data_IF_912766574057
#
_entry.id   IF_912766574057
#
_cell.length_a   1.000
_cell.length_b   1.000
_cell.length_c   1.000
_cell.angle_alpha   90.00
_cell.angle_beta   90.00
_cell.angle_gamma   90.00
#
_symmetry.space_group_name_H-M   'P 1'
#
loop_
_entity.id
_entity.type
_entity.pdbx_description
1 polymer ?
#
# COMPACT_ATOMS: atom_id res chain seq x y z
N UNK A 1 -23.62 30.20 2.97
CA UNK A 1 -23.49 29.19 1.61
C UNK A 1 -22.04 28.40 1.53
N UNK A 2 -22.46 27.06 1.79
CA UNK A 2 -21.41 26.47 1.17
C UNK A 2 -21.55 25.49 0.23
N UNK A 3 -20.57 25.31 -0.91
CA UNK A 3 -19.87 25.03 -1.89
C UNK A 3 -18.96 24.34 -1.72
N UNK A 4 -19.30 22.82 -1.49
CA UNK A 4 -18.05 21.85 -1.07
C UNK A 4 -18.86 20.57 -1.81
N UNK A 5 -19.23 20.48 -2.72
CA UNK A 5 -20.32 19.40 -3.11
C UNK A 5 -19.62 19.13 -4.67
N UNK A 6 -18.16 19.14 -5.36
CA UNK A 6 -17.89 18.26 -6.13
C UNK A 6 -17.61 16.85 -6.39
N UNK A 7 -18.23 16.52 -6.39
CA UNK A 7 -18.00 14.98 -6.42
C UNK A 7 -17.23 14.58 -7.93
N UNK A 8 -16.03 13.69 -7.82
CA UNK A 8 -15.20 12.81 -8.47
C UNK A 8 -16.33 11.85 -9.91
N UNK A 9 -16.10 11.83 -10.80
CA UNK A 9 -16.74 10.85 -11.76
C UNK A 9 -17.02 9.55 -11.42
N UNK A 10 -16.08 8.78 -10.24
CA UNK A 10 -16.20 7.64 -10.18
C UNK A 10 -17.02 7.02 -8.69
N UNK A 11 -17.84 8.17 -8.17
CA UNK A 11 -18.77 7.98 -7.21
C UNK A 11 -20.04 7.63 -7.78
N UNK A 12 -20.72 7.60 -8.99
CA UNK A 12 -22.29 7.57 -9.23
C UNK A 12 -22.63 5.94 -9.52
N UNK A 13 -21.84 5.34 -9.11
CA UNK A 13 -22.03 3.56 -8.98
C UNK A 13 -22.26 2.76 -8.38
N UNK A 14 -22.15 3.27 -7.55
CA UNK A 14 -23.13 2.28 -6.26
C UNK A 14 -24.06 3.12 -5.39
N UNK A 15 -25.26 2.69 -5.99
CA UNK A 15 -26.16 3.67 -5.33
C UNK A 15 -27.12 2.09 -5.17
N UNK A 16 -27.70 1.80 -3.38
CA UNK A 16 -28.14 0.65 -3.09
C UNK A 16 -29.01 -0.16 -3.84
N UNK A 17 -28.26 -1.84 -4.45
CA UNK A 17 -29.11 -2.33 -4.76
C UNK A 17 -29.18 -3.38 -3.79
N UNK A 18 -29.82 -3.94 -3.29
CA UNK A 18 -30.08 -5.09 -1.83
C UNK A 18 -29.31 -6.52 -2.28
N UNK A 19 -28.27 -6.86 -1.52
CA UNK A 19 -27.44 -7.51 -1.73
C UNK A 19 -27.69 -8.92 -0.96
N UNK A 20 -27.87 -10.28 -1.17
CA UNK A 20 -28.20 -11.06 0.16
C UNK A 20 -26.61 -11.30 0.38
N UNK A 21 -26.85 -11.81 1.61
CA UNK A 21 -25.44 -11.97 2.88
C UNK A 21 -24.14 -12.70 2.55
N UNK A 22 -24.73 -13.75 1.43
CA UNK A 22 -23.19 -14.76 1.07
C UNK A 22 -23.30 -14.97 -0.22
N UNK A 23 -22.97 -14.04 -1.06
CA UNK A 23 -22.37 -14.72 -2.29
C UNK A 23 -21.26 -14.80 -2.34
N UNK A 24 -20.91 -15.56 -3.10
CA UNK A 24 -19.47 -15.80 -4.19
C UNK A 24 -19.32 -15.04 -5.06
N UNK A 25 -20.47 -14.64 -5.71
CA UNK A 25 -20.56 -13.20 -6.78
C UNK A 25 -19.96 -12.09 -6.20
N UNK A 26 -20.20 -11.83 -4.84
CA UNK A 26 -19.97 -10.27 -4.42
C UNK A 26 -18.23 -9.84 -4.26
N UNK A 27 -17.98 -11.43 -3.85
CA UNK A 27 -16.35 -11.82 -3.55
C UNK A 27 -16.00 -11.19 -5.20
N UNK A 28 -16.64 -12.22 -6.31
CA UNK A 28 -15.42 -12.39 -7.45
C UNK A 28 -16.19 -10.83 -8.00
N UNK A 29 -16.83 -9.91 -8.14
CA UNK A 29 -16.78 -8.73 -8.29
C UNK A 29 -16.38 -7.63 -7.42
N UNK A 30 -15.86 -7.83 -6.40
CA UNK A 30 -14.94 -6.76 -5.84
C UNK A 30 -13.60 -7.16 -5.99
N UNK A 31 -12.85 -8.54 -5.83
CA UNK A 31 -11.71 -9.08 -7.02
C UNK A 31 -11.15 -8.67 -8.09
N UNK A 32 -12.35 -8.22 -8.82
CA UNK A 32 -12.30 -7.59 -10.19
C UNK A 32 -11.64 -6.34 -10.05
N UNK A 33 -12.31 -5.54 -9.06
CA UNK A 33 -11.79 -3.80 -8.95
C UNK A 33 -10.37 -3.95 -8.10
N UNK A 34 -9.86 -5.04 -7.35
CA UNK A 34 -8.46 -4.74 -7.56
C UNK A 34 -7.74 -5.83 -7.93
N UNK A 35 -7.10 -5.59 -8.86
CA UNK A 35 -6.21 -6.10 -10.09
C UNK A 35 -4.44 -6.69 -9.15
N UNK A 36 -4.12 -5.99 -8.45
CA UNK A 36 -2.82 -5.52 -7.96
C UNK A 36 -3.09 -5.19 -6.27
N UNK A 37 -1.77 -5.72 -6.06
CA UNK A 37 -1.83 -5.58 -4.56
C UNK A 37 -0.79 -3.67 -3.88
N UNK A 38 -0.50 -3.42 -5.07
CA UNK A 38 -0.39 -1.93 -5.31
C UNK A 38 -1.25 -0.98 -4.68
N UNK A 39 -2.28 -1.41 -5.69
CA UNK A 39 -3.75 -0.70 -4.66
C UNK A 39 -4.00 -0.72 -3.75
N UNK A 40 -3.88 -1.85 -3.13
CA UNK A 40 -4.13 -2.04 -1.94
C UNK A 40 -3.05 -0.98 -0.57
N UNK A 41 -1.95 -1.44 -1.17
CA UNK A 41 -0.79 -0.62 -0.45
C UNK A 41 -1.23 1.08 -0.70
N UNK A 42 -1.59 1.66 -1.36
CA UNK A 42 -1.88 2.83 -1.62
C UNK A 42 -3.33 3.15 -0.82
N UNK A 43 -4.40 2.73 -0.93
CA UNK A 43 -5.48 2.58 -0.37
C UNK A 43 -5.11 2.71 1.68
N UNK A 44 -3.99 1.89 2.16
CA UNK A 44 -3.60 1.74 3.33
C UNK A 44 -2.79 3.36 3.67
N UNK A 45 -1.94 3.37 2.74
CA UNK A 45 -1.16 4.85 2.93
C UNK A 45 -1.65 5.52 2.97
N UNK A 46 -3.13 5.97 2.19
CA UNK A 46 -4.12 6.68 2.25
C UNK A 46 -4.89 7.47 3.40
N UNK A 47 -5.27 5.58 4.31
CA UNK A 47 -5.44 5.74 5.65
C UNK A 47 -4.49 6.89 6.83
N UNK A 48 -3.37 6.31 6.52
CA UNK A 48 -2.16 6.51 7.11
C UNK A 48 -2.21 8.04 7.33
N UNK A 49 -2.43 8.10 6.27
CA UNK A 49 -1.84 9.78 5.65
C UNK A 49 -3.77 10.77 6.67
N UNK A 50 -4.64 10.05 6.20
CA UNK A 50 -5.68 10.53 6.72
C UNK A 50 -6.10 10.31 8.65
N UNK A 51 -4.88 9.33 8.94
CA UNK A 51 -5.13 9.44 10.22
C UNK A 51 -3.66 10.61 10.81
N UNK A 52 -3.51 11.38 10.04
CA UNK A 52 -2.44 12.65 10.44
C UNK A 52 -1.05 11.97 10.53
N UNK A 53 -0.48 11.40 9.81
CA UNK A 53 0.93 10.77 9.79
C UNK A 53 2.05 11.48 9.04
N UNK A 54 2.79 12.06 9.53
CA UNK A 54 3.99 13.05 9.26
C UNK A 54 4.96 12.15 8.44
N UNK A 55 4.61 10.86 8.70
CA UNK A 55 6.04 10.13 7.87
C UNK A 55 5.09 8.26 7.98
N UNK A 56 5.31 7.77 6.65
CA UNK A 56 4.42 6.23 6.29
C UNK A 56 5.86 5.38 5.86
N UNK A 57 6.26 4.57 6.41
CA UNK A 57 7.05 3.38 5.62
C UNK A 57 6.09 2.79 4.83
N UNK A 58 6.90 2.54 3.58
CA UNK A 58 6.08 0.75 2.59
C UNK A 58 7.09 0.09 2.83
N UNK A 59 7.31 -1.03 3.02
CA UNK A 59 8.03 -2.31 3.27
C UNK A 59 7.44 -3.31 2.21
N UNK A 60 8.38 -3.85 1.03
CA UNK A 60 8.28 -4.99 0.27
C UNK A 60 9.47 -6.11 0.44
N UNK A 61 9.19 -6.86 1.13
CA UNK A 61 10.16 -8.12 1.26
C UNK A 61 9.82 -9.37 0.33
N UNK A 62 10.69 -9.86 -0.09
CA UNK A 62 10.81 -11.22 -1.59
C UNK A 62 11.51 -12.32 -0.71
N UNK A 63 10.83 -13.34 -0.87
CA UNK A 63 11.71 -14.90 -0.60
C UNK A 63 11.76 -15.63 -1.59
N UNK A 64 12.39 -15.87 -2.43
CA UNK A 64 11.84 -17.15 -3.36
C UNK A 64 12.55 -18.35 -2.46
N UNK A 65 13.03 -18.59 -1.34
CA UNK A 65 13.50 -19.56 -1.04
C UNK A 65 12.34 -20.06 0.40
N UNK A 66 11.64 -19.31 0.81
CA UNK A 66 10.31 -19.01 1.79
C UNK A 66 9.11 -19.24 0.92
N UNK A 67 9.30 -18.75 0.00
CA UNK A 67 7.87 -18.60 -0.89
C UNK A 67 6.89 -17.54 -0.32
N UNK A 68 7.97 -16.41 0.29
CA UNK A 68 6.47 -15.23 0.75
C UNK A 68 7.40 -14.36 -0.06
N UNK A 69 5.70 -13.34 -0.12
CA UNK A 69 6.07 -11.73 0.00
C UNK A 69 5.28 -10.99 0.93
N UNK A 70 6.32 -10.08 1.36
CA UNK A 70 5.43 -9.73 3.04
C UNK A 70 5.58 -7.73 2.55
N UNK A 71 4.08 -7.34 2.61
CA UNK A 71 3.87 -5.80 2.18
C UNK A 71 3.66 -5.45 3.98
N UNK A 72 4.54 -4.75 4.24
CA UNK A 72 4.15 -3.90 5.25
C UNK A 72 3.88 -2.57 5.23
N UNK A 73 3.42 -2.06 6.14
CA UNK A 73 2.89 -0.73 5.98
C UNK A 73 3.06 0.07 7.44
N UNK A 74 4.04 1.17 7.54
CA UNK A 74 4.11 1.41 9.16
C UNK A 74 3.62 3.80 9.33
N UNK A 75 2.82 3.24 9.74
CA UNK A 75 2.82 4.87 10.19
C UNK A 75 2.98 5.44 11.51
N UNK A 76 3.36 6.63 11.77
CA UNK A 76 3.39 7.94 13.29
C UNK A 76 1.97 8.48 13.07
N UNK A 77 0.82 7.77 12.16
CA UNK A 77 -0.47 8.90 12.97
C UNK A 77 -1.31 8.53 14.21
N UNK A 78 -1.99 8.61 14.21
CA UNK A 78 -3.06 9.08 15.68
C UNK A 78 -3.57 7.36 16.07
N UNK A 79 -2.88 6.71 15.68
CA UNK A 79 -3.56 5.08 16.18
C UNK A 79 -5.08 4.69 16.30
N UNK A 80 -4.72 3.70 16.49
CA UNK A 80 -6.04 2.77 16.69
C UNK A 80 -6.01 2.36 18.02
N UNK A 81 -7.40 2.36 18.80
CA UNK A 81 -7.50 1.30 19.62
C UNK A 81 -7.47 -0.26 19.32
N UNK A 82 -7.37 -1.06 20.26
CA UNK A 82 -7.42 -2.91 20.24
C UNK A 82 -9.02 -2.92 19.19
N UNK A 83 -10.04 -2.45 19.81
CA UNK A 83 -11.57 -2.48 19.32
C UNK A 83 -11.69 -1.56 18.09
N UNK A 84 -11.44 -0.46 17.37
CA UNK A 84 -11.05 -0.06 16.04
C UNK A 84 -10.26 -0.60 15.38
N UNK A 85 -9.03 -1.81 15.88
CA UNK A 85 -8.37 -2.30 15.10
C UNK A 85 -8.59 -3.62 14.57
N UNK A 86 -9.60 -3.79 15.47
CA UNK A 86 -10.49 -5.30 14.83
C UNK A 86 -11.53 -4.97 13.98
N UNK A 87 -12.45 -3.72 14.18
CA UNK A 87 -13.15 -3.12 13.53
C UNK A 87 -12.71 -3.03 11.78
N UNK A 88 -11.20 -2.31 11.70
CA UNK A 88 -11.16 -2.14 10.51
C UNK A 88 -11.31 -3.10 9.55
N UNK A 89 -10.72 -4.40 10.32
CA UNK A 89 -10.59 -5.68 9.58
C UNK A 89 -11.78 -6.36 9.21
N UNK A 90 -12.83 -6.25 9.89
CA UNK A 90 -14.39 -6.74 9.37
C UNK A 90 -15.07 -5.59 8.32
N UNK A 91 -15.06 -6.32 7.04
CA UNK A 91 -15.75 -6.50 5.47
C UNK A 91 -17.09 -6.16 5.84
N UNK A 92 -17.68 -6.43 7.26
CA UNK A 92 -19.26 -6.28 7.30
C UNK A 92 -19.18 -4.84 8.57
N UNK A 93 -18.65 -4.10 8.84
CA UNK A 93 -18.28 -2.87 9.69
C UNK A 93 -18.34 -1.85 9.20
N UNK A 94 -19.11 -1.82 7.96
CA UNK A 94 -19.59 -0.37 7.89
C UNK A 94 -20.35 0.62 8.26
N UNK A 95 -19.99 1.05 9.36
CA UNK A 95 -20.56 2.04 10.01
C UNK A 95 -21.17 2.80 8.83
N UNK A 96 -22.57 2.89 9.05
CA UNK A 96 -23.56 3.95 8.08
C UNK A 96 -23.70 5.14 8.47
N UNK A 97 -22.69 5.90 9.03
CA UNK A 97 -22.57 7.31 8.86
C UNK A 97 -21.45 8.05 8.88
N UNK A 98 -20.71 8.76 7.82
CA UNK A 98 -19.95 10.12 7.66
C UNK A 98 -18.72 9.37 7.77
N UNK A 99 -18.27 8.24 7.26
CA UNK A 99 -16.78 8.13 6.54
C UNK A 99 -16.85 6.66 5.87
N UNK A 100 -16.36 6.79 4.30
CA UNK A 100 -16.14 5.61 3.88
C UNK A 100 -14.78 5.04 4.47
N UNK A 101 -14.95 4.16 5.21
CA UNK A 101 -14.15 3.05 5.76
C UNK A 101 -13.72 2.25 4.23
N UNK A 102 -12.81 2.77 3.62
CA UNK A 102 -12.37 1.82 2.53
C UNK A 102 -12.04 0.27 2.75
N UNK A 103 -12.71 -0.28 1.99
CA UNK A 103 -12.42 -1.74 1.59
C UNK A 103 -11.31 -2.30 1.60
N UNK A 104 -10.10 -1.46 1.57
CA UNK A 104 -8.63 -1.96 1.58
C UNK A 104 -8.31 -2.50 2.10
N UNK A 105 -8.49 -2.23 3.36
CA UNK A 105 -7.78 -3.48 4.67
C UNK A 105 -8.45 -4.48 4.74
N UNK A 106 -9.69 -5.06 4.79
CA UNK A 106 -10.64 -6.29 4.37
C UNK A 106 -9.98 -6.64 3.10
N UNK A 107 -9.90 -6.37 2.09
CA UNK A 107 -9.92 -7.02 1.03
C UNK A 107 -8.38 -7.42 0.99
N UNK A 108 -7.12 -6.30 1.46
CA UNK A 108 -5.88 -7.19 1.85
C UNK A 108 -5.86 -7.67 2.38
N UNK A 109 -5.98 -7.66 3.52
CA UNK A 109 -6.50 -9.43 4.60
C UNK A 109 -6.94 -10.66 3.60
N UNK A 110 -8.51 -10.27 2.96
CA UNK A 110 -8.58 -11.90 2.17
C UNK A 110 -7.55 -11.91 1.50
N UNK A 111 -7.11 -11.13 0.66
CA UNK A 111 -6.16 -11.27 -0.36
C UNK A 111 -4.81 -11.87 0.31
N UNK A 112 -4.29 -11.87 1.27
CA UNK A 112 -3.31 -12.78 2.12
C UNK A 112 -3.54 -14.10 2.92
N UNK A 113 -4.58 -14.07 3.57
CA UNK A 113 -5.38 -15.01 3.44
C UNK A 113 -5.94 -16.21 2.36
N UNK A 114 -6.18 -15.58 1.27
CA UNK A 114 -6.70 -16.87 0.43
C UNK A 114 -5.04 -17.32 -0.10
N UNK A 115 -4.05 -16.54 0.01
CA UNK A 115 -2.51 -17.53 -0.50
C UNK A 115 -1.92 -18.66 0.27
N UNK A 116 -3.09 -18.68 1.66
CA UNK A 116 -2.39 -19.43 2.36
C UNK A 116 -1.24 -18.44 3.31
N UNK A 117 -0.99 -17.39 3.24
CA UNK A 117 0.01 -16.01 3.84
C UNK A 117 -0.91 -16.17 5.20
N UNK A 118 -0.43 -14.41 5.84
CA UNK A 118 -1.08 -13.80 7.49
C UNK A 118 -1.32 -12.44 7.21
N UNK A 119 -1.62 -12.20 7.64
CA UNK A 119 -2.66 -10.59 7.85
C UNK A 119 -2.28 -10.63 9.54
N UNK A 120 -2.21 -8.93 9.87
CA UNK A 120 -1.79 -8.47 11.35
C UNK A 120 -1.95 -6.89 11.06
N UNK A 121 -2.43 -6.24 12.04
CA UNK A 121 -2.53 -4.99 12.16
C UNK A 121 -2.61 -4.87 13.97
N UNK A 122 -1.16 -3.90 13.86
CA UNK A 122 -0.68 -3.29 15.39
C UNK A 122 -0.73 -2.06 15.50
N UNK A 123 -1.36 -1.69 16.45
CA UNK A 123 -1.68 -0.10 16.86
C UNK A 123 -2.00 0.61 18.03
N UNK A 124 -1.26 1.40 18.49
CA UNK A 124 -1.85 1.90 19.70
C UNK A 124 -2.08 3.55 19.68
N UNK A 125 -3.12 3.85 20.41
CA UNK A 125 -3.22 5.35 20.22
C UNK A 125 -2.42 6.11 20.17
N UNK A 126 -1.83 7.14 19.62
CA UNK A 126 -0.91 8.10 19.70
C UNK A 126 0.70 7.86 19.32
N UNK A 127 0.41 6.28 18.68
CA UNK A 127 1.77 5.74 18.14
C UNK A 127 2.10 5.67 16.82
N UNK A 128 0.75 5.17 16.06
CA UNK A 128 0.81 4.74 15.12
C UNK A 128 0.21 3.32 14.99
N UNK A 129 -0.19 3.34 13.15
CA UNK A 129 -0.45 1.90 12.92
C UNK A 129 0.96 0.97 12.37
N UNK A 130 0.64 -0.63 12.34
CA UNK A 130 1.81 -1.40 11.33
C UNK A 130 0.80 -2.25 10.66
N UNK A 131 0.49 -2.38 9.41
CA UNK A 131 -0.25 -3.28 8.88
C UNK A 131 0.87 -4.24 7.90
N UNK A 132 0.89 -5.52 7.97
CA UNK A 132 1.35 -6.63 7.80
C UNK A 132 0.25 -7.27 7.01
N UNK A 133 1.25 -7.77 5.57
CA UNK A 133 0.50 -8.70 5.22
C UNK A 133 1.23 -9.86 4.41
N UNK A 134 1.59 -11.43 4.62
CA UNK A 134 2.67 -12.34 3.97
C UNK A 134 1.66 -13.02 3.30
N UNK A 135 1.97 -12.91 1.98
CA UNK A 135 1.72 -13.76 0.53
C UNK A 135 2.07 -14.96 0.37
N UNK A 136 1.86 -15.77 -0.21
CA UNK A 136 2.50 -17.21 -1.13
C UNK A 136 2.53 -16.89 -2.28
N UNK A 137 3.65 -16.37 -3.30
CA UNK A 137 3.75 -15.93 -4.78
C UNK A 137 3.07 -17.25 -5.40
N UNK A 138 3.78 -18.70 -5.03
CA UNK A 138 3.03 -19.74 -5.59
C UNK A 138 2.13 -20.06 -6.05
N UNK A 139 1.17 -19.37 -5.47
CA UNK A 139 -0.37 -19.74 -4.79
C UNK A 139 -1.00 -19.69 -6.35
N UNK A 140 -2.05 -20.05 -6.77
CA UNK A 140 -2.60 -20.12 -7.83
C UNK A 140 -3.67 -18.96 -7.98
N UNK A 141 -4.46 -18.44 -6.58
CA UNK A 141 -5.10 -17.59 -6.37
C UNK A 141 -4.19 -15.94 -5.84
N UNK A 142 -2.86 -15.95 -6.34
CA UNK A 142 -2.20 -14.96 -5.97
C UNK A 142 -2.22 -13.76 -6.76
N UNK A 143 -2.81 -12.64 -6.25
CA UNK A 143 -3.04 -11.13 -6.59
C UNK A 143 -1.18 -10.82 -6.81
N UNK A 144 -1.48 -9.98 -8.29
CA UNK A 144 0.26 -9.68 -8.58
C UNK A 144 0.42 -8.31 -7.93
N UNK A 145 1.90 -8.17 -7.63
CA UNK A 145 2.12 -6.98 -6.65
C UNK A 145 2.00 -5.36 -7.33
N UNK A 146 1.93 -6.09 -8.82
CA UNK A 146 2.03 -4.25 -9.70
C UNK A 146 2.39 -3.53 -9.60
N UNK A 147 2.64 -2.59 -10.42
CA UNK A 147 3.40 -1.38 -10.21
C UNK A 147 3.46 -0.80 -8.88
N UNK A 148 4.29 -0.90 -7.76
CA UNK A 148 4.47 -0.62 -6.88
C UNK A 148 5.13 1.06 -6.99
N UNK A 149 6.21 0.83 -7.43
CA UNK A 149 7.15 1.99 -8.22
C UNK A 149 6.47 3.54 -8.36
N UNK A 150 5.09 3.28 -9.37
CA UNK A 150 4.43 4.61 -9.56
C UNK A 150 3.69 4.53 -8.43
N UNK A 151 2.90 3.63 -7.89
CA UNK A 151 2.12 3.73 -6.37
C UNK A 151 3.19 4.54 -5.67
N UNK A 152 4.06 4.29 -5.05
CA UNK A 152 5.26 5.18 -4.23
C UNK A 152 5.43 6.36 -4.76
N UNK A 153 5.94 6.29 -6.08
CA UNK A 153 6.03 7.87 -6.84
C UNK A 153 4.89 8.61 -6.36
N UNK A 154 3.51 7.96 -6.88
CA UNK A 154 2.31 8.92 -7.13
C UNK A 154 1.84 9.18 -5.56
N UNK A 155 2.30 8.43 -3.92
CA UNK A 155 1.97 9.04 -2.91
C UNK A 155 2.89 10.08 -2.22
N UNK A 156 4.30 10.22 -2.99
CA UNK A 156 5.01 11.02 -2.43
C UNK A 156 4.76 12.35 -3.70
N UNK A 157 4.43 12.17 -4.65
CA UNK A 157 4.43 13.54 -5.50
C UNK A 157 2.88 13.97 -5.29
N UNK A 158 1.78 13.54 -4.95
CA UNK A 158 0.24 14.02 -4.32
C UNK A 158 0.44 14.37 -2.84
N UNK A 159 1.66 13.98 -1.55
CA UNK A 159 2.03 14.66 -0.53
C UNK A 159 3.16 14.91 -0.01
N UNK A 160 3.62 16.39 -0.58
CA UNK A 160 4.84 16.38 -1.13
C UNK A 160 4.94 17.44 0.29
N UNK A 161 4.29 17.60 1.50
CA UNK A 161 4.77 18.04 2.87
C UNK A 161 4.37 16.67 3.89
N UNK A 162 4.61 15.49 3.59
CA UNK A 162 4.84 14.45 4.05
C UNK A 162 5.83 13.37 3.80
N UNK A 163 6.37 12.94 4.48
CA UNK A 163 7.39 11.77 4.91
C UNK A 163 6.90 10.23 4.20
N UNK A 164 8.08 9.89 3.38
CA UNK A 164 7.78 8.32 3.03
C UNK A 164 9.70 7.62 3.05
N UNK A 165 9.51 6.41 3.32
CA UNK A 165 10.37 5.67 3.45
C UNK A 165 9.60 4.46 2.61
N UNK A 166 10.06 4.12 1.31
CA UNK A 166 10.28 2.80 0.36
C UNK A 166 11.30 1.57 0.82
N UNK A 167 11.46 0.49 0.93
CA UNK A 167 12.11 -0.19 1.16
C UNK A 167 11.56 -1.36 0.22
N UNK A 168 12.31 -1.74 -0.54
CA UNK A 168 12.41 -3.33 -1.26
C UNK A 168 13.71 -4.36 -1.26
N UNK A 169 13.10 -5.68 -0.69
CA UNK A 169 14.14 -6.81 -0.56
C UNK A 169 13.44 -7.93 -1.03
N UNK A 170 14.44 -8.10 -1.88
CA UNK A 170 14.27 -9.80 -2.27
C UNK A 170 15.65 -10.48 -2.39
N UNK A 171 15.74 -11.59 -1.76
CA UNK A 171 16.81 -12.84 -1.72
C UNK A 171 17.88 -12.09 -1.04
N UNK A 172 17.73 -11.31 -0.24
CA UNK A 172 19.23 -10.65 0.90
C UNK A 172 19.55 -9.34 -0.40
N UNK A 173 19.04 -8.67 -1.14
CA UNK A 173 18.96 -7.60 -2.09
C UNK A 173 18.45 -6.62 -1.48
N UNK A 174 18.70 -5.15 -1.39
CA UNK A 174 17.60 -4.30 -0.81
C UNK A 174 18.26 -3.06 -1.48
N UNK A 175 17.14 -2.38 -1.88
CA UNK A 175 17.35 -0.78 -1.34
C UNK A 175 16.34 0.25 -0.73
N UNK A 176 16.40 1.43 -0.47
CA UNK A 176 15.63 2.43 0.32
C UNK A 176 15.55 3.45 -0.47
N UNK A 177 14.64 4.30 -0.27
CA UNK A 177 14.16 6.16 -0.95
C UNK A 177 13.56 6.22 0.23
N UNK A 178 14.10 6.95 1.06
CA UNK A 178 13.86 8.43 1.76
C UNK A 178 13.72 9.74 1.37
N UNK A 179 12.16 10.01 2.04
CA UNK A 179 12.01 11.29 1.53
C UNK A 179 12.38 12.53 2.22
N UNK A 180 12.61 12.32 3.65
CA UNK A 180 13.39 13.25 4.20
C UNK A 180 15.04 13.54 3.77
N UNK A 181 15.98 12.42 3.04
CA UNK A 181 17.12 12.40 2.59
C UNK A 181 17.13 13.33 1.41
N UNK A 182 15.97 13.13 0.45
CA UNK A 182 15.86 13.95 -0.72
C UNK A 182 15.76 15.52 0.06
N UNK A 183 15.03 15.72 0.82
CA UNK A 183 14.59 17.02 1.11
C UNK A 183 16.18 17.79 1.34
N UNK A 184 17.04 16.72 2.20
CA UNK A 184 18.00 17.46 2.74
C UNK A 184 18.92 17.81 1.44
N UNK A 185 18.92 16.90 0.71
CA UNK A 185 20.05 17.12 -0.85
C UNK A 185 19.30 18.30 -1.80
N UNK A 186 17.88 18.18 -2.03
CA UNK A 186 17.21 18.88 -2.87
C UNK A 186 17.40 20.32 -2.31
N UNK A 187 17.06 20.61 -0.43
CA UNK A 187 16.94 22.12 0.00
C UNK A 187 15.87 22.55 0.00
N UNK A 188 15.39 23.80 1.12
CA UNK A 188 13.92 24.07 0.85
C UNK A 188 13.24 24.59 -0.22
N UNK A 189 14.02 24.71 -1.16
CA UNK A 189 13.50 25.88 -2.66
C UNK A 189 12.71 24.70 -3.07
N UNK A 190 13.15 23.26 -3.18
CA UNK A 190 12.54 22.62 -4.61
C UNK A 190 11.81 21.37 -3.90
N UNK A 191 10.40 21.79 -4.21
CA UNK A 191 9.11 20.39 -3.70
C UNK A 191 9.34 19.03 -4.30
N UNK A 192 9.05 18.24 -3.51
CA UNK A 192 9.12 16.54 -3.84
C UNK A 192 8.44 16.47 -5.09
N UNK A 193 7.09 17.43 -5.08
CA UNK A 193 6.02 17.45 -6.56
C UNK A 193 6.38 18.36 -7.30
N UNK A 194 7.37 18.81 -7.39
CA UNK A 194 8.38 19.61 -8.65
C UNK A 194 8.58 18.13 -10.06
N UNK A 195 7.84 18.55 -10.92
CA UNK A 195 7.84 17.09 -11.96
C UNK A 195 9.36 16.73 -12.42
N UNK A 196 10.36 17.27 -12.20
CA UNK A 196 11.82 16.76 -12.76
C UNK A 196 12.30 15.76 -11.31
N UNK A 197 11.70 16.04 -10.28
CA UNK A 197 11.99 15.28 -8.99
C UNK A 197 11.22 14.11 -9.03
N UNK A 198 10.04 14.38 -9.82
CA UNK A 198 9.10 12.86 -9.63
C UNK A 198 9.39 12.43 -10.79
N UNK A 199 10.53 12.53 -11.64
CA UNK A 199 10.84 12.07 -12.64
C UNK A 199 12.07 11.20 -12.56
N UNK A 200 13.02 11.72 -11.75
CA UNK A 200 13.72 11.24 -10.83
C UNK A 200 13.55 10.54 -9.88
N UNK A 201 12.45 10.55 -9.29
CA UNK A 201 12.27 9.53 -8.39
C UNK A 201 11.78 7.86 -8.83
N UNK A 202 10.90 8.49 -10.15
CA UNK A 202 10.39 7.00 -10.34
C UNK A 202 11.51 6.44 -11.48
N UNK A 203 12.51 7.27 -12.10
CA UNK A 203 13.61 6.28 -12.62
C UNK A 203 14.91 5.89 -12.03
N UNK A 204 14.80 5.96 -10.27
CA UNK A 204 15.42 5.70 -9.25
C UNK A 204 14.77 4.58 -8.96
N UNK A 205 13.69 4.52 -8.95
CA UNK A 205 12.88 3.44 -8.18
C UNK A 205 13.07 2.21 -9.49
N UNK A 206 13.01 2.46 -10.63
CA UNK A 206 12.95 1.63 -11.79
C UNK A 206 14.49 1.29 -11.86
N UNK A 207 15.65 1.79 -11.92
CA UNK A 207 16.77 1.40 -12.12
C UNK A 207 17.10 0.13 -10.32
N UNK A 208 17.15 1.14 -9.31
CA UNK A 208 16.91 0.36 -7.97
C UNK A 208 16.04 -1.40 -8.11
N UNK A 209 15.26 -1.63 -8.49
CA UNK A 209 14.38 -2.42 -8.74
C UNK A 209 15.20 -3.64 -9.75
N UNK A 210 15.38 -2.72 -10.81
CA UNK A 210 16.33 -3.80 -11.76
C UNK A 210 17.17 -4.13 -11.36
N UNK A 211 18.29 -3.38 -10.76
CA UNK A 211 19.27 -4.18 -9.72
C UNK A 211 19.16 -5.02 -9.30
N UNK A 212 17.90 -5.68 -8.10
CA UNK A 212 17.50 -6.48 -7.17
C UNK A 212 16.85 -7.67 -7.73
N UNK A 213 16.28 -7.25 -9.22
CA UNK A 213 16.18 -8.65 -9.75
C UNK A 213 16.72 -8.92 -10.93
N UNK A 214 17.78 -8.05 -11.41
CA UNK A 214 18.57 -8.51 -12.67
C UNK A 214 19.86 -9.33 -12.16
N UNK A 215 20.60 -9.34 -10.52
CA UNK A 215 21.55 -9.97 -10.60
C UNK A 215 21.59 -11.67 -10.45
N UNK A 216 20.52 -12.07 -10.80
CA UNK A 216 20.77 -13.57 -11.18
C UNK A 216 21.01 -13.88 -12.76
N UNK A 217 21.82 -13.27 -13.61
CA UNK A 217 21.48 -13.99 -14.26
C UNK A 217 23.68 -13.37 -14.75
N UNK A 218 23.73 -12.95 -13.89
CA UNK A 218 25.70 -12.64 -14.22
C UNK A 218 26.53 -13.81 -13.42
N UNK A 219 25.94 -14.94 -12.25
CA UNK A 219 26.63 -15.77 -11.71
C UNK A 219 26.96 -17.38 -12.42
N UNK A 220 26.35 -16.97 -13.59
CA UNK A 220 26.55 -18.67 -14.04
C UNK A 220 27.57 -18.68 -15.64
N UNK A 221 28.07 -17.42 -16.07
CA UNK A 221 28.86 -17.66 -16.46
C UNK A 221 30.26 -17.57 -16.08
N UNK A 222 31.15 -17.83 -15.17
CA UNK A 222 32.67 -18.18 -14.71
C UNK A 222 32.19 -19.48 -14.18
N UNK A 223 32.26 -20.48 -15.16
CA UNK A 223 33.35 -21.53 -14.74
C UNK A 223 33.79 -22.44 -16.50
#
# INVERSE_FOLDING_TARGET
PADWLRLSPLTTMFTAAWFPRTSRAFWQSTNKAMRELSLNVMDIAQNSLSAGASLTQIVVEESSAEDTLTLKIIDNGRGMTAEQAARVTDPFFTTRTTRKVGLGVPLFKMAAEQTGGSFSIESEPGKGTTVTAVFKPSHIDMTPLGDINSTVGLLIYSNPDRDFIFRRERDGRSFALDTRELREILGEEVKLSAPEVSEWIQGYLKEQTDMIFGGAQEDENIS
#
